data_IF_724497732383
#
_entry.id   IF_724497732383
#
_cell.length_a   1.000
_cell.length_b   1.000
_cell.length_c   1.000
_cell.angle_alpha   90.00
_cell.angle_beta   90.00
_cell.angle_gamma   90.00
#
_symmetry.space_group_name_H-M   'P 1'
#
loop_
_entity.id
_entity.type
_entity.pdbx_description
1 polymer ?
#
# COMPACT_ATOMS: atom_id res chain seq x y z
N UNK A 1 56.01 -59.86 25.66
CA UNK A 1 55.25 -58.51 25.08
C UNK A 1 55.60 -57.94 23.78
N UNK A 2 53.98 -57.31 23.72
CA UNK A 2 53.95 -56.97 22.29
C UNK A 2 52.65 -57.38 21.74
N UNK A 3 51.70 -58.09 21.75
CA UNK A 3 50.79 -58.82 20.70
C UNK A 3 50.08 -58.03 20.11
N UNK A 4 50.26 -57.49 19.14
CA UNK A 4 49.35 -56.43 18.20
C UNK A 4 47.81 -56.97 17.63
N UNK A 5 46.89 -56.69 18.25
CA UNK A 5 45.70 -56.53 18.15
C UNK A 5 45.27 -55.44 17.17
N UNK A 6 44.66 -56.62 15.82
CA UNK A 6 44.56 -55.61 14.36
C UNK A 6 42.93 -55.03 14.92
N UNK A 7 42.39 -54.04 15.09
CA UNK A 7 41.12 -53.40 15.58
C UNK A 7 40.34 -53.61 13.86
N UNK A 8 39.85 -53.41 13.59
CA UNK A 8 38.42 -53.85 12.81
C UNK A 8 37.81 -52.41 13.43
N UNK A 9 37.72 -51.34 12.01
CA UNK A 9 36.67 -50.53 12.12
C UNK A 9 35.51 -50.69 11.75
N UNK A 10 34.51 -50.87 12.04
CA UNK A 10 33.28 -51.26 11.03
C UNK A 10 32.81 -49.57 10.75
N UNK A 11 32.68 -49.40 9.46
CA UNK A 11 32.41 -48.02 9.25
C UNK A 11 30.86 -48.15 9.11
N UNK A 12 30.00 -47.78 9.69
CA UNK A 12 28.40 -47.70 9.51
C UNK A 12 28.34 -46.95 8.53
N UNK A 13 27.77 -47.17 7.27
CA UNK A 13 27.02 -45.55 6.45
C UNK A 13 25.56 -45.72 6.98
N UNK A 14 25.69 -44.65 7.62
CA UNK A 14 23.93 -44.06 7.77
C UNK A 14 23.52 -43.82 6.17
N UNK A 15 23.10 -44.16 5.48
CA UNK A 15 22.13 -44.01 4.40
C UNK A 15 21.21 -42.62 5.15
N UNK A 16 21.66 -41.21 5.03
CA UNK A 16 20.81 -40.22 5.37
C UNK A 16 19.24 -40.53 4.34
N UNK A 17 18.40 -41.03 4.65
CA UNK A 17 16.97 -40.83 3.78
C UNK A 17 16.79 -39.26 3.54
N UNK A 18 17.43 -39.05 2.50
CA UNK A 18 17.01 -37.50 2.16
C UNK A 18 15.48 -37.42 1.64
N UNK A 19 14.32 -37.35 2.54
CA UNK A 19 13.12 -36.98 2.37
C UNK A 19 12.66 -36.37 1.11
N UNK A 20 12.70 -36.38 -0.19
CA UNK A 20 12.45 -36.19 -1.36
C UNK A 20 10.99 -35.28 -0.85
N UNK A 21 11.17 -33.85 -0.43
CA UNK A 21 9.88 -33.05 -0.60
C UNK A 21 9.52 -32.56 -1.88
N UNK A 22 8.65 -33.84 -2.70
CA UNK A 22 7.98 -33.20 -3.58
C UNK A 22 7.37 -31.98 -3.29
N UNK A 23 7.62 -30.77 -3.76
CA UNK A 23 6.80 -29.60 -3.85
C UNK A 23 6.00 -29.94 -4.30
N UNK A 24 4.72 -29.88 -3.94
CA UNK A 24 3.24 -29.67 -4.00
C UNK A 24 3.03 -28.60 -4.89
N UNK A 25 3.42 -28.52 -5.95
CA UNK A 25 2.66 -26.98 -6.55
C UNK A 25 1.31 -26.80 -5.95
N UNK A 26 0.92 -25.93 -4.98
CA UNK A 26 -0.26 -25.37 -4.18
C UNK A 26 -1.43 -24.83 -5.58
N UNK A 27 -2.34 -25.67 -5.75
CA UNK A 27 -3.33 -25.39 -6.58
C UNK A 27 -3.73 -23.47 -6.45
N UNK A 28 -4.12 -22.85 -6.98
CA UNK A 28 -4.30 -21.60 -7.03
C UNK A 28 -6.27 -21.67 -6.68
N UNK A 29 -6.82 -21.11 -5.71
CA UNK A 29 -7.91 -21.39 -5.46
C UNK A 29 -8.86 -20.22 -6.58
N UNK A 30 -9.88 -20.12 -6.53
CA UNK A 30 -11.27 -19.14 -7.04
C UNK A 30 -11.71 -19.31 -6.05
N UNK A 31 -12.15 -17.74 -5.45
CA UNK A 31 -13.20 -17.80 -4.34
C UNK A 31 -14.56 -16.40 -5.11
N UNK A 32 -15.28 -17.14 -5.25
CA UNK A 32 -16.42 -15.82 -5.90
C UNK A 32 -17.64 -15.39 -4.53
N UNK A 33 -17.06 -14.06 -4.10
CA UNK A 33 -17.65 -13.38 -3.26
C UNK A 33 -19.15 -13.11 -3.61
N UNK A 34 -20.27 -13.33 -2.62
CA UNK A 34 -21.61 -13.52 -3.58
C UNK A 34 -22.81 -13.00 -2.59
N UNK A 35 -22.03 -12.20 -1.07
CA UNK A 35 -22.80 -11.77 0.04
C UNK A 35 -21.67 -10.24 -0.05
N UNK A 36 -23.01 -9.22 0.30
CA UNK A 36 -22.66 -7.69 0.04
C UNK A 36 -22.22 -6.99 1.32
N UNK A 37 -22.19 -7.95 2.24
CA UNK A 37 -22.06 -7.53 4.08
C UNK A 37 -20.80 -8.17 4.24
N UNK A 38 -20.16 -7.64 5.59
CA UNK A 38 -18.81 -8.54 6.22
C UNK A 38 -19.02 -9.27 6.96
N UNK A 39 -18.52 -10.50 7.38
CA UNK A 39 -18.66 -11.80 7.96
C UNK A 39 -17.34 -12.57 7.98
N UNK A 40 -16.67 -12.88 8.79
CA UNK A 40 -15.79 -14.02 9.01
C UNK A 40 -15.83 -15.62 8.00
N UNK A 41 -15.40 -16.42 7.85
CA UNK A 41 -15.31 -17.69 7.10
C UNK A 41 -15.91 -18.55 8.27
N UNK A 42 -17.01 -19.77 8.20
CA UNK A 42 -17.26 -20.37 9.51
C UNK A 42 -16.13 -21.45 10.06
N UNK A 43 -15.45 -22.21 8.59
CA UNK A 43 -14.55 -22.92 8.61
C UNK A 43 -13.10 -22.49 7.92
N UNK A 44 -12.03 -21.52 8.14
CA UNK A 44 -10.96 -21.35 7.58
C UNK A 44 -10.16 -22.78 7.22
N UNK A 45 -9.83 -22.83 5.49
CA UNK A 45 -8.90 -23.71 5.34
C UNK A 45 -9.86 -24.87 4.94
N UNK A 46 -10.86 -25.04 4.71
CA UNK A 46 -11.69 -25.97 4.55
C UNK A 46 -11.83 -25.86 3.04
N UNK A 47 -11.27 -25.34 2.22
CA UNK A 47 -11.45 -24.59 0.84
C UNK A 47 -12.99 -24.19 0.07
N UNK A 48 -13.93 -24.19 0.76
CA UNK A 48 -14.86 -23.05 0.32
C UNK A 48 -15.22 -21.70 1.26
N UNK A 49 -15.27 -21.26 0.74
CA UNK A 49 -15.50 -19.54 1.40
C UNK A 49 -17.21 -19.88 1.47
N UNK A 50 -17.20 -20.01 2.68
CA UNK A 50 -18.64 -20.13 3.16
C UNK A 50 -18.50 -19.21 4.91
N UNK A 51 -19.57 -18.19 5.25
CA UNK A 51 -19.69 -17.65 6.37
C UNK A 51 -20.98 -18.76 7.10
N UNK A 52 -21.33 -18.01 8.19
CA UNK A 52 -22.09 -19.26 9.27
C UNK A 52 -23.59 -19.36 8.72
N UNK A 53 -24.05 -19.09 7.27
CA UNK A 53 -25.56 -18.88 7.00
C UNK A 53 -24.95 -19.54 5.18
N UNK A 54 -23.62 -20.08 5.10
CA UNK A 54 -23.51 -20.19 3.81
C UNK A 54 -23.18 -19.11 2.41
N UNK A 55 -22.77 -18.19 3.30
CA UNK A 55 -22.43 -16.88 2.07
C UNK A 55 -20.93 -16.75 2.03
N UNK A 56 -20.51 -15.82 1.05
CA UNK A 56 -19.32 -15.82 0.41
C UNK A 56 -19.06 -14.63 0.52
N UNK A 57 -18.66 -13.96 1.79
CA UNK A 57 -18.41 -12.45 1.38
C UNK A 57 -17.05 -12.47 1.65
N UNK A 58 -16.46 -11.21 1.29
CA UNK A 58 -14.85 -10.84 1.01
C UNK A 58 -14.02 -11.03 1.74
N UNK A 59 -14.59 -10.82 3.07
CA UNK A 59 -13.45 -11.91 3.83
C UNK A 59 -13.47 -12.75 4.43
N UNK A 60 -14.68 -13.60 4.34
CA UNK A 60 -14.77 -15.38 4.20
C UNK A 60 -13.10 -16.09 2.89
N UNK A 61 -13.61 -15.29 2.04
CA UNK A 61 -13.25 -15.35 0.92
C UNK A 61 -11.65 -15.19 0.84
N UNK A 62 -11.28 -14.31 2.17
CA UNK A 62 -9.88 -13.70 2.01
C UNK A 62 -9.19 -14.58 3.48
N UNK A 63 -10.29 -15.32 4.36
CA UNK A 63 -10.07 -15.93 5.97
C UNK A 63 -9.50 -17.73 4.94
N UNK A 64 -10.32 -18.04 4.05
CA UNK A 64 -9.71 -19.15 2.75
C UNK A 64 -8.14 -19.11 2.06
N UNK A 65 -8.09 -17.88 1.55
CA UNK A 65 -7.40 -18.10 0.75
C UNK A 65 -6.08 -17.55 1.64
N UNK A 66 -5.98 -16.89 2.42
CA UNK A 66 -4.94 -17.51 3.74
C UNK A 66 -4.54 -18.38 4.52
N UNK A 67 -5.23 -19.50 4.43
CA UNK A 67 -5.48 -20.89 5.07
C UNK A 67 -4.36 -21.26 3.85
N UNK A 68 -4.81 -21.65 2.71
CA UNK A 68 -4.15 -21.74 1.40
C UNK A 68 -2.38 -21.86 1.47
N UNK A 69 -1.95 -22.43 0.54
CA UNK A 69 -0.23 -21.94 0.18
C UNK A 69 -0.48 -21.52 -1.60
N UNK A 70 -1.62 -21.30 -2.31
CA UNK A 70 -1.44 -21.18 -3.54
C UNK A 70 -2.02 -19.50 -3.75
N UNK A 71 -1.24 -18.78 -4.60
CA UNK A 71 -1.79 -17.76 -4.59
C UNK A 71 -3.22 -17.66 -5.62
N UNK A 72 -4.07 -17.18 -4.56
CA UNK A 72 -5.60 -17.39 -4.84
C UNK A 72 -6.08 -16.33 -5.72
N UNK A 73 -7.29 -16.54 -5.91
CA UNK A 73 -8.09 -15.20 -6.92
C UNK A 73 -9.41 -15.13 -5.94
N UNK A 74 -9.49 -13.66 -5.74
CA UNK A 74 -11.06 -13.32 -5.20
C UNK A 74 -11.89 -12.82 -6.38
N UNK A 75 -12.73 -12.86 -6.78
CA UNK A 75 -13.71 -12.78 -7.67
C UNK A 75 -15.17 -12.33 -6.82
N UNK A 76 -15.93 -11.48 -7.86
CA UNK A 76 -17.50 -10.79 -7.26
C UNK A 76 -18.52 -11.38 -7.91
N UNK A 77 -19.53 -12.24 -7.72
CA UNK A 77 -20.78 -12.60 -8.68
C UNK A 77 -21.49 -11.14 -9.00
N UNK A 78 -21.48 -10.28 -8.51
CA UNK A 78 -22.49 -9.73 -8.74
C UNK A 78 -21.70 -7.83 -9.24
N UNK A 79 -21.83 -6.96 -9.49
CA UNK A 79 -21.89 -5.20 -9.17
C UNK A 79 -22.34 -5.25 -7.94
N UNK A 80 -22.08 -3.86 -7.31
CA UNK A 80 -22.71 -3.23 -6.22
C UNK A 80 -21.32 -2.84 -5.17
N UNK A 81 -22.05 -2.88 -4.23
CA UNK A 81 -21.81 -1.99 -2.81
C UNK A 81 -21.34 -3.39 -1.62
N UNK A 82 -19.72 -3.55 -0.97
CA UNK A 82 -19.62 -4.73 -0.37
C UNK A 82 -19.40 -3.85 0.91
N UNK A 83 -19.80 -4.03 1.91
CA UNK A 83 -19.47 -3.36 2.63
C UNK A 83 -18.78 -4.37 3.79
N UNK A 84 -17.79 -3.34 4.49
CA UNK A 84 -16.08 -3.73 4.90
C UNK A 84 -16.12 -3.53 6.13
N UNK A 85 -16.45 -4.31 6.99
CA UNK A 85 -16.46 -3.86 9.00
C UNK A 85 -17.45 -4.68 9.92
N UNK A 86 -16.52 -5.29 10.32
CA UNK A 86 -17.33 -6.39 11.37
C UNK A 86 -17.63 -5.55 12.29
N UNK A 87 -19.00 -5.72 12.66
CA UNK A 87 -19.62 -5.71 14.14
C UNK A 87 -19.29 -6.39 15.51
N UNK A 88 -19.46 -5.87 16.13
CA UNK A 88 -19.67 -6.20 18.01
C UNK A 88 -17.76 -6.95 18.35
N UNK A 89 -17.30 -7.68 18.83
CA UNK A 89 -16.13 -7.90 19.96
C UNK A 89 -15.23 -7.75 18.78
N UNK A 90 -15.28 -8.13 17.23
CA UNK A 90 -14.26 -7.69 16.28
C UNK A 90 -14.71 -6.66 15.47
N UNK A 91 -14.89 -5.60 15.68
CA UNK A 91 -15.33 -4.15 15.40
C UNK A 91 -13.87 -3.84 15.59
N UNK A 92 -13.45 -2.95 14.81
CA UNK A 92 -12.10 -2.46 14.75
C UNK A 92 -11.19 -3.64 13.51
N UNK A 93 -11.46 -5.03 13.18
CA UNK A 93 -10.25 -5.30 12.42
C UNK A 93 -10.55 -5.06 10.78
N UNK A 94 -9.96 -4.74 10.13
CA UNK A 94 -9.71 -4.70 8.92
C UNK A 94 -9.62 -6.01 8.04
N UNK A 95 -9.53 -6.05 6.78
CA UNK A 95 -9.59 -8.09 6.50
C UNK A 95 -7.85 -8.15 5.99
N UNK A 96 -7.68 -9.22 6.69
CA UNK A 96 -5.77 -9.38 6.39
C UNK A 96 -5.69 -10.42 5.50
N UNK A 97 -4.58 -10.03 4.89
CA UNK A 97 -4.18 -10.97 3.72
C UNK A 97 -2.77 -11.07 3.47
N UNK A 98 -2.64 -12.45 4.28
CA UNK A 98 -1.23 -13.19 4.67
C UNK A 98 -0.80 -13.78 4.04
N UNK A 99 -1.18 -13.85 2.61
CA UNK A 99 -1.10 -14.97 1.84
C UNK A 99 -1.05 -14.27 0.50
N UNK A 100 -0.40 -14.69 -0.76
CA UNK A 100 -0.14 -14.11 -2.25
C UNK A 100 -1.77 -14.03 -2.65
N UNK A 101 -2.78 -13.14 -3.17
CA UNK A 101 -3.88 -13.38 -3.53
C UNK A 101 -3.72 -12.12 -3.95
N UNK A 102 -4.84 -12.59 -5.31
CA UNK A 102 -5.51 -11.57 -6.40
C UNK A 102 -6.54 -11.03 -6.02
N UNK A 103 -7.27 -9.95 -5.83
CA UNK A 103 -8.70 -9.55 -5.85
C UNK A 103 -8.99 -8.63 -6.88
N UNK A 104 -10.08 -9.32 -7.56
CA UNK A 104 -10.30 -8.65 -9.08
C UNK A 104 -12.16 -8.24 -9.25
N UNK A 105 -12.02 -6.77 -9.56
CA UNK A 105 -13.62 -6.62 -9.58
C UNK A 105 -13.77 -7.05 -10.79
N UNK A 106 -13.42 -7.31 -11.71
CA UNK A 106 -13.73 -7.49 -13.16
C UNK A 106 -13.87 -7.17 -14.17
N UNK A 107 -15.08 -7.13 -15.10
CA UNK A 107 -15.43 -5.88 -15.92
C UNK A 107 -17.33 -6.01 -15.99
N UNK A 108 -17.83 -6.91 -15.22
CA UNK A 108 -18.90 -6.87 -15.35
C UNK A 108 -19.55 -5.66 -14.46
N UNK A 109 -19.42 -4.61 -13.91
CA UNK A 109 -19.62 -3.23 -13.44
C UNK A 109 -18.65 -2.65 -12.20
N UNK A 110 -18.90 -1.85 -11.62
CA UNK A 110 -18.17 -1.35 -10.11
C UNK A 110 -18.52 -2.30 -9.08
N UNK A 111 -17.29 -2.79 -8.51
CA UNK A 111 -17.44 -3.23 -7.41
C UNK A 111 -16.64 -2.40 -6.47
N UNK A 112 -18.07 -1.45 -5.48
CA UNK A 112 -17.52 -0.96 -4.35
C UNK A 112 -16.98 -1.82 -3.25
N UNK A 113 -15.64 -0.99 -2.50
CA UNK A 113 -15.46 -1.85 -1.34
C UNK A 113 -16.05 -0.74 -0.21
N UNK A 114 -17.07 -0.80 0.96
CA UNK A 114 -17.14 0.35 1.37
C UNK A 114 -16.93 0.22 2.63
N UNK A 115 -15.82 0.65 3.50
CA UNK A 115 -15.41 0.80 4.37
C UNK A 115 -15.94 1.33 5.63
N UNK A 116 -15.67 1.32 6.95
CA UNK A 116 -16.26 1.71 8.30
C UNK A 116 -15.40 3.07 8.89
N UNK A 117 -15.27 3.93 9.23
CA UNK A 117 -14.68 5.16 10.20
C UNK A 117 -13.86 4.39 11.39
N UNK A 118 -14.25 2.70 11.71
CA UNK A 118 -13.54 2.86 12.82
C UNK A 118 -12.74 1.64 12.13
N UNK A 119 -12.35 1.14 10.91
CA UNK A 119 -11.09 0.10 10.76
C UNK A 119 -10.25 0.39 10.14
N UNK A 120 -9.02 0.04 9.39
CA UNK A 120 -8.63 -0.04 8.32
C UNK A 120 -9.51 -0.93 7.38
N UNK A 121 -9.78 -1.06 5.90
CA UNK A 121 -10.44 -1.96 5.14
C UNK A 121 -9.64 -3.16 5.25
N UNK A 122 -8.55 -2.84 4.51
CA UNK A 122 -7.12 -4.20 4.91
C UNK A 122 -5.77 -3.67 5.67
N UNK A 123 -5.80 -4.66 6.25
CA UNK A 123 -4.85 -4.62 7.31
C UNK A 123 -4.04 -5.76 7.58
N UNK A 124 -2.56 -5.51 7.75
CA UNK A 124 -1.57 -6.48 8.12
C UNK A 124 -1.65 -7.04 6.22
N UNK A 125 -0.64 -7.29 5.74
CA UNK A 125 0.16 -7.69 4.55
C UNK A 125 1.61 -8.71 5.48
N UNK A 126 0.70 -9.91 5.48
CA UNK A 126 1.96 -10.71 6.25
C UNK A 126 3.58 -10.29 5.20
N UNK A 127 4.47 -10.81 6.04
CA UNK A 127 5.78 -10.36 5.43
C UNK A 127 5.96 -11.21 4.34
N UNK A 128 6.32 -10.60 2.91
CA UNK A 128 6.49 -11.06 1.52
C UNK A 128 4.74 -11.35 1.14
N UNK A 129 3.63 -11.35 1.77
CA UNK A 129 2.89 -11.11 0.62
C UNK A 129 2.35 -10.70 -0.40
N UNK A 130 2.31 -11.01 -1.68
CA UNK A 130 1.89 -10.13 -2.60
C UNK A 130 0.53 -9.90 -2.82
N UNK A 131 0.18 -9.04 -3.17
CA UNK A 131 -1.54 -8.88 -3.49
C UNK A 131 -1.52 -7.78 -3.94
N UNK A 132 -2.47 -8.43 -4.99
CA UNK A 132 -2.76 -7.84 -5.93
C UNK A 132 -4.23 -7.12 -6.13
N UNK A 133 -4.50 -6.15 -6.20
CA UNK A 133 -6.08 -5.56 -6.24
C UNK A 133 -5.79 -4.73 -7.55
N UNK A 134 -7.08 -5.27 -8.59
CA UNK A 134 -7.79 -4.91 -9.95
C UNK A 134 -9.08 -4.41 -9.64
N UNK A 135 -9.55 -3.32 -10.70
CA UNK A 135 -10.63 -3.10 -11.05
C UNK A 135 -11.63 -2.67 -9.65
N UNK A 136 -11.31 -1.99 -8.66
CA UNK A 136 -11.89 -1.61 -7.56
C UNK A 136 -12.24 -0.56 -7.28
N UNK A 137 -12.93 -0.04 -6.76
CA UNK A 137 -13.60 1.52 -6.15
C UNK A 137 -13.11 1.08 -4.15
N UNK A 138 -12.52 1.75 -3.59
CA UNK A 138 -12.47 1.90 -2.29
C UNK A 138 -12.25 2.80 -1.41
N UNK A 139 -13.16 2.95 -0.57
CA UNK A 139 -14.07 4.74 0.10
C UNK A 139 -14.73 4.20 1.03
N UNK A 140 -14.91 5.45 2.41
CA UNK A 140 -15.23 5.88 3.40
C UNK A 140 -14.47 5.24 4.72
N UNK A 141 -13.61 3.83 5.07
CA UNK A 141 -12.73 3.48 5.66
C UNK A 141 -12.27 5.21 6.63
N UNK A 142 -11.31 4.11 7.42
CA UNK A 142 -10.65 5.45 8.37
C UNK A 142 -9.11 5.17 7.72
N UNK A 143 -8.66 4.22 6.77
CA UNK A 143 -7.81 3.40 6.05
C UNK A 143 -8.26 2.47 5.00
N UNK A 144 -8.09 3.00 3.34
CA UNK A 144 -7.91 1.79 2.54
C UNK A 144 -7.36 0.77 2.90
N UNK A 145 -5.75 0.86 2.93
CA UNK A 145 -4.96 -0.08 2.78
C UNK A 145 -3.79 0.46 3.99
N UNK A 146 -3.38 -0.67 4.79
CA UNK A 146 -2.10 -1.09 5.34
C UNK A 146 -0.70 -1.67 4.93
N UNK A 147 -0.17 -1.58 4.54
CA UNK A 147 1.01 -2.48 3.74
C UNK A 147 2.23 -2.43 4.89
N UNK A 148 1.98 -3.15 6.15
CA UNK A 148 3.26 -3.20 7.26
C UNK A 148 4.53 -3.90 6.83
N UNK A 149 4.53 -4.47 5.84
CA UNK A 149 5.53 -5.91 5.20
C UNK A 149 5.39 -6.32 3.69
N UNK A 150 4.44 -6.29 3.04
CA UNK A 150 4.02 -7.09 1.90
C UNK A 150 4.57 -6.20 0.59
N UNK A 151 4.08 -7.42 -0.61
CA UNK A 151 3.96 -6.46 -1.87
C UNK A 151 2.82 -5.94 -2.09
N UNK A 152 2.29 -4.93 -2.34
CA UNK A 152 0.79 -4.19 -2.75
C UNK A 152 1.17 -3.92 -4.12
N UNK A 153 0.40 -4.41 -5.12
CA UNK A 153 -0.04 -3.62 -6.34
C UNK A 153 -1.45 -3.16 -6.36
N UNK A 154 -1.61 -1.86 -6.67
CA UNK A 154 -3.06 -1.21 -6.88
C UNK A 154 -3.17 -1.07 -8.38
N UNK A 155 -3.67 -1.69 -9.57
CA UNK A 155 -3.81 -1.54 -10.91
C UNK A 155 -5.74 -1.36 -11.15
N UNK A 156 -5.20 -0.10 -11.79
CA UNK A 156 -7.44 0.69 -12.41
C UNK A 156 -8.25 0.19 -11.01
N UNK A 157 -7.32 0.90 -9.42
CA UNK A 157 -8.48 1.06 -8.57
C UNK A 157 -8.71 2.63 -8.84
N UNK A 158 -9.49 3.01 -7.94
CA UNK A 158 -10.00 4.26 -7.30
C UNK A 158 -9.78 3.98 -5.85
N UNK A 159 -9.00 4.78 -4.83
CA UNK A 159 -9.16 5.03 -3.74
C UNK A 159 -9.53 6.53 -3.76
N UNK A 160 -10.97 6.40 -2.53
CA UNK A 160 -11.39 7.71 -2.01
C UNK A 160 -12.16 7.95 -0.99
N UNK A 161 -12.45 9.11 -0.28
CA UNK A 161 -13.49 9.38 0.25
C UNK A 161 -12.67 8.69 1.89
N UNK A 162 -11.28 8.56 1.81
CA UNK A 162 -10.86 7.87 3.07
C UNK A 162 -10.05 8.62 4.05
N UNK A 163 -10.49 8.38 5.48
CA UNK A 163 -9.87 9.49 6.12
C UNK A 163 -9.21 8.95 7.58
N UNK A 164 -7.83 9.07 7.01
CA UNK A 164 -6.55 8.23 8.53
C UNK A 164 -6.24 9.56 9.73
N UNK A 165 -5.65 9.03 10.27
CA UNK A 165 -4.36 9.71 11.10
C UNK A 165 -2.88 10.04 10.34
N UNK A 166 -2.71 8.90 9.16
CA UNK A 166 -1.68 8.73 8.03
C UNK A 166 -1.77 8.36 7.23
N UNK A 167 -1.56 8.63 6.19
CA UNK A 167 -2.34 7.92 5.10
C UNK A 167 -3.74 7.36 4.97
N UNK A 168 -4.57 8.16 4.62
CA UNK A 168 -5.75 8.39 4.64
C UNK A 168 -6.36 7.06 3.64
N UNK A 169 -5.41 7.02 2.38
CA UNK A 169 -5.64 5.60 1.62
C UNK A 169 -4.88 4.51 1.51
N UNK A 170 -3.55 4.97 1.78
CA UNK A 170 -2.30 4.07 1.53
C UNK A 170 -1.39 4.04 2.60
N UNK A 171 -1.41 3.51 4.00
CA UNK A 171 -0.24 3.47 4.72
C UNK A 171 1.08 2.01 4.34
N UNK A 172 1.55 2.67 4.15
CA UNK A 172 3.27 1.59 3.96
C UNK A 172 4.41 1.84 5.31
N UNK A 173 4.80 1.02 5.64
CA UNK A 173 6.16 0.64 6.48
C UNK A 173 6.94 -0.35 5.81
N UNK A 174 8.15 -0.58 5.71
CA UNK A 174 9.13 -1.54 5.22
C UNK A 174 8.39 -2.57 4.31
N UNK A 175 7.34 -1.96 3.50
CA UNK A 175 6.84 -2.60 2.27
C UNK A 175 6.55 -2.11 1.03
N UNK A 176 6.37 -2.60 0.22
CA UNK A 176 6.71 -1.63 -1.62
C UNK A 176 5.18 -2.09 -1.70
N UNK A 177 4.90 -0.31 -2.80
CA UNK A 177 3.56 -0.56 -2.89
C UNK A 177 3.68 0.21 -4.50
N UNK A 178 3.07 -0.39 -5.22
CA UNK A 178 2.88 -0.10 -6.86
C UNK A 178 1.70 0.39 -7.44
N UNK A 179 1.37 1.55 -8.24
CA UNK A 179 0.20 2.38 -8.30
C UNK A 179 0.63 2.54 -9.84
N UNK A 180 -0.65 1.56 -10.12
CA UNK A 180 -0.43 2.07 -11.94
C UNK A 180 -2.20 2.37 -11.98
N UNK A 181 -2.33 3.16 -13.29
CA UNK A 181 -3.30 3.63 -14.22
C UNK A 181 -4.36 3.65 -13.05
N UNK A 182 -4.38 4.48 -11.91
CA UNK A 182 -5.50 4.23 -10.87
C UNK A 182 -5.23 5.36 -10.30
N UNK A 183 -6.52 5.81 -9.58
CA UNK A 183 -6.77 7.41 -8.97
C UNK A 183 -7.20 7.47 -7.57
N UNK A 184 -6.23 8.06 -6.76
CA UNK A 184 -6.42 8.15 -5.18
C UNK A 184 -6.93 9.91 -5.55
N UNK A 185 -8.17 10.24 -4.85
CA UNK A 185 -8.81 11.49 -4.75
C UNK A 185 -9.86 11.64 -3.21
N UNK A 186 -9.80 12.78 -2.75
CA UNK A 186 -10.29 12.94 -1.59
C UNK A 186 -10.16 12.41 -0.16
N UNK A 187 -8.86 12.40 -0.41
CA UNK A 187 -8.33 11.03 0.77
C UNK A 187 -7.67 12.17 1.62
N UNK A 188 -8.11 12.01 3.07
CA UNK A 188 -7.43 12.58 4.11
C UNK A 188 -6.91 12.48 5.40
N UNK A 189 -5.56 12.99 5.69
CA UNK A 189 -5.13 12.83 6.67
C UNK A 189 -5.18 13.87 7.85
N UNK A 190 -5.27 13.42 9.16
CA UNK A 190 -5.03 14.44 10.00
C UNK A 190 -3.68 14.83 10.69
N UNK A 191 -2.92 13.76 10.31
CA UNK A 191 -0.95 14.32 10.58
C UNK A 191 -0.45 14.47 8.82
N UNK A 192 -0.51 13.24 8.48
CA UNK A 192 0.41 13.13 7.23
C UNK A 192 0.37 11.78 5.89
N UNK A 193 0.46 12.98 4.88
CA UNK A 193 0.56 12.12 4.17
C UNK A 193 -1.74 11.57 3.46
N UNK A 194 -1.75 12.76 3.32
CA UNK A 194 -3.69 12.87 2.76
C UNK A 194 -3.77 11.59 2.08
N UNK A 195 -3.59 11.34 1.06
CA UNK A 195 -3.50 10.20 0.41
C UNK A 195 -2.62 8.90 1.02
N UNK A 196 -1.06 9.38 0.79
CA UNK A 196 0.13 8.39 1.05
C UNK A 196 0.65 8.81 1.94
N UNK A 197 1.37 7.34 2.92
CA UNK A 197 2.30 7.34 4.24
C UNK A 197 2.86 6.62 3.97
N UNK A 198 4.53 7.02 3.06
CA UNK A 198 5.56 6.41 3.31
C UNK A 198 6.73 6.21 4.28
N UNK A 199 6.42 5.38 5.52
CA UNK A 199 6.95 5.12 6.63
C UNK A 199 8.65 4.71 6.50
N UNK A 200 9.21 4.83 7.16
CA UNK A 200 10.75 3.63 7.38
C UNK A 200 10.40 2.53 6.46
N UNK A 201 11.56 2.45 5.58
CA UNK A 201 11.68 1.24 4.79
C UNK A 201 10.97 1.19 3.32
N UNK A 202 9.85 2.05 3.92
CA UNK A 202 8.54 1.48 2.61
C UNK A 202 9.39 2.41 1.49
N UNK A 203 8.79 1.88 -0.01
CA UNK A 203 8.90 1.99 -1.16
C UNK A 203 7.59 2.33 -1.86
N UNK A 204 7.35 3.33 -2.59
CA UNK A 204 5.90 3.54 -2.98
C UNK A 204 6.93 4.11 -5.06
N UNK A 205 5.91 2.85 -5.47
CA UNK A 205 5.96 3.51 -6.91
C UNK A 205 4.40 4.20 -7.58
N UNK A 206 4.26 5.29 -8.45
CA UNK A 206 3.17 5.16 -8.63
C UNK A 206 3.51 5.70 -10.85
N UNK A 207 2.70 5.39 -11.45
CA UNK A 207 3.02 5.44 -12.89
C UNK A 207 1.30 5.65 -13.31
N UNK A 208 1.23 6.48 -14.16
CA UNK A 208 0.22 6.19 -15.32
C UNK A 208 -0.81 6.62 -14.29
N UNK A 209 -0.92 7.34 -13.20
CA UNK A 209 -2.09 7.73 -12.16
C UNK A 209 -2.19 9.02 -11.79
N UNK A 210 -3.80 9.40 -10.90
CA UNK A 210 -3.83 10.51 -10.61
C UNK A 210 -3.98 10.58 -9.02
N UNK A 211 -3.50 11.59 -8.51
CA UNK A 211 -3.54 11.85 -6.93
C UNK A 211 -4.22 13.24 -6.83
N UNK A 212 -5.01 13.48 -6.51
CA UNK A 212 -6.25 14.37 -6.24
C UNK A 212 -6.97 15.03 -5.07
N UNK A 213 -7.00 16.02 -4.93
CA UNK A 213 -8.29 16.95 -3.55
C UNK A 213 -7.90 16.05 -2.65
N UNK A 214 -6.24 15.70 -2.05
CA UNK A 214 -5.99 15.03 -0.80
C UNK A 214 -5.70 16.36 -0.02
N UNK A 215 -5.89 15.93 0.99
CA UNK A 215 -5.48 16.78 1.88
C UNK A 215 -4.71 16.28 3.38
N UNK A 216 -4.01 16.73 3.96
CA UNK A 216 -3.00 15.95 5.00
C UNK A 216 -2.55 17.79 5.61
N UNK A 217 -1.94 17.05 6.92
CA UNK A 217 -0.52 18.40 7.46
C UNK A 217 0.64 18.61 6.78
N UNK A 218 1.44 17.69 6.54
CA UNK A 218 2.42 17.61 5.69
C UNK A 218 2.09 16.48 4.69
N UNK A 219 2.87 17.15 3.13
CA UNK A 219 2.37 16.04 2.48
C UNK A 219 0.85 16.04 2.06
N UNK A 220 -0.06 16.76 1.33
CA UNK A 220 -1.66 17.21 1.39
C UNK A 220 -1.66 15.84 0.45
N UNK A 221 -0.91 15.31 -0.40
CA UNK A 221 -0.85 14.22 -0.98
C UNK A 221 -0.14 12.90 -0.51
N UNK A 222 1.46 13.14 -0.47
CA UNK A 222 1.71 12.08 0.19
C UNK A 222 3.51 12.79 1.03
N UNK A 223 3.02 11.89 1.91
CA UNK A 223 4.76 11.65 2.92
C UNK A 223 5.18 10.59 2.94
N UNK A 224 6.50 11.03 2.73
CA UNK A 224 7.84 10.39 2.80
C UNK A 224 8.57 10.90 4.03
N UNK A 225 8.67 9.87 4.53
CA UNK A 225 9.36 9.68 5.74
C UNK A 225 10.68 8.85 5.52
N UNK A 226 11.68 9.55 6.99
CA UNK A 226 13.06 9.20 6.63
C UNK A 226 13.32 7.54 6.78
N UNK A 227 14.05 7.37 5.70
CA UNK A 227 14.05 5.79 5.33
C UNK A 227 13.09 5.27 4.57
N UNK A 228 12.43 5.98 3.85
CA UNK A 228 11.30 5.85 2.49
C UNK A 228 11.50 6.07 1.27
N UNK A 229 11.34 5.59 0.19
CA UNK A 229 11.55 5.99 -1.25
C UNK A 229 10.60 6.07 -1.95
N UNK A 230 10.21 7.15 -2.78
CA UNK A 230 9.24 7.34 -3.81
C UNK A 230 9.71 7.81 -5.29
N UNK A 231 9.28 7.29 -6.29
CA UNK A 231 9.32 7.57 -7.72
C UNK A 231 7.70 7.52 -8.31
N UNK A 232 7.53 8.66 -8.85
CA UNK A 232 6.59 8.91 -9.66
C UNK A 232 6.59 9.10 -11.24
N UNK A 233 5.83 8.42 -11.91
CA UNK A 233 6.23 8.39 -13.27
C UNK A 233 5.01 8.70 -13.97
N UNK A 234 4.85 9.62 -15.18
CA UNK A 234 4.20 9.75 -16.07
C UNK A 234 2.60 9.87 -15.76
N UNK A 235 2.68 10.74 -14.15
CA UNK A 235 1.30 10.73 -13.45
C UNK A 235 0.98 12.26 -12.96
N UNK A 236 -0.02 12.81 -12.59
CA UNK A 236 -0.98 13.75 -12.28
C UNK A 236 -0.71 14.01 -10.80
N UNK A 237 -0.67 14.82 -9.89
CA UNK A 237 -0.61 15.11 -8.82
C UNK A 237 -1.32 16.70 -8.33
N UNK A 238 -2.38 17.02 -8.52
CA UNK A 238 -3.40 18.13 -8.97
C UNK A 238 -4.65 18.36 -7.34
N UNK A 239 -4.19 19.80 -6.92
CA UNK A 239 -5.22 20.06 -5.93
C UNK A 239 -5.29 19.17 -4.65
N UNK A 240 -4.04 18.94 -4.47
CA UNK A 240 -3.42 18.66 -2.88
C UNK A 240 -3.18 20.02 -2.10
N UNK A 241 -3.90 19.45 -0.86
CA UNK A 241 -3.24 20.78 -0.09
C UNK A 241 -3.11 20.20 1.37
N UNK A 242 -1.66 21.00 1.67
CA UNK A 242 -1.38 20.86 2.94
C UNK A 242 -1.41 21.72 4.01
N UNK A 243 -1.96 21.73 5.41
CA UNK A 243 -1.98 22.69 6.47
C UNK A 243 -0.80 23.34 6.92
N UNK A 244 0.27 22.60 6.20
CA UNK A 244 1.91 23.04 6.98
C UNK A 244 2.89 22.85 5.40
N UNK A 245 3.51 21.90 5.08
CA UNK A 245 4.03 21.90 3.87
C UNK A 245 4.31 21.02 2.93
N UNK A 246 4.40 21.23 1.81
CA UNK A 246 4.22 20.30 0.56
C UNK A 246 2.86 19.87 0.38
N UNK A 247 2.20 20.35 -0.77
CA UNK A 247 0.82 20.40 -0.88
C UNK A 247 0.69 19.09 -1.57
N UNK A 248 1.31 19.12 -2.58
CA UNK A 248 1.52 17.52 -2.73
C UNK A 248 2.21 16.78 -1.62
N UNK A 249 3.48 16.62 -2.02
CA UNK A 249 4.45 16.22 -1.46
C UNK A 249 5.01 16.64 -0.62
N UNK A 250 5.60 15.87 0.67
CA UNK A 250 6.66 16.25 1.75
C UNK A 250 7.77 15.19 1.27
N UNK A 251 9.08 15.59 1.21
CA UNK A 251 10.03 14.35 1.44
C UNK A 251 10.67 14.95 2.30
N UNK A 252 10.73 14.45 3.57
CA UNK A 252 12.07 14.25 4.82
C UNK A 252 12.45 12.57 4.64
N UNK A 253 13.90 13.20 4.20
CA UNK A 253 15.00 12.01 4.26
C UNK A 253 16.06 11.55 5.41
N UNK A 254 15.99 12.50 6.14
CA UNK A 254 16.83 12.45 7.48
C UNK A 254 17.73 11.82 7.31
N UNK A 255 18.77 12.56 6.17
CA UNK A 255 19.80 12.12 5.91
C UNK A 255 20.17 10.94 5.81
N UNK A 256 18.90 10.26 4.93
CA UNK A 256 18.94 8.55 4.69
C UNK A 256 19.85 8.89 2.99
N UNK A 257 20.03 7.33 2.50
CA UNK A 257 20.29 7.75 1.33
C UNK A 257 18.99 6.72 0.31
N UNK A 258 17.75 7.81 0.91
CA UNK A 258 16.87 7.31 0.28
C UNK A 258 16.74 8.27 -1.16
N UNK A 259 15.85 7.48 -2.04
CA UNK A 259 15.84 8.68 -3.33
C UNK A 259 13.95 9.40 -3.41
N UNK A 260 13.73 10.69 -4.06
CA UNK A 260 12.78 10.45 -4.62
C UNK A 260 13.03 11.00 -6.14
N UNK A 261 12.01 10.39 -6.83
CA UNK A 261 12.35 10.41 -8.32
C UNK A 261 10.81 11.00 -9.37
N UNK A 262 10.98 11.81 -9.91
CA UNK A 262 9.57 12.33 -10.69
C UNK A 262 10.24 12.47 -12.57
N UNK A 263 9.26 11.98 -12.40
CA UNK A 263 9.47 11.85 -14.44
C UNK A 263 8.30 11.86 -15.26
N UNK A 264 8.11 12.70 -16.09
CA UNK A 264 7.32 13.31 -17.29
C UNK A 264 5.70 13.16 -16.32
N UNK A 265 6.10 13.97 -15.37
CA UNK A 265 4.99 14.41 -14.33
C UNK A 265 4.38 15.80 -14.18
N UNK A 266 3.14 15.73 -13.94
CA UNK A 266 2.56 17.30 -13.57
C UNK A 266 2.14 16.98 -12.14
N UNK A 267 2.79 18.25 -11.60
CA UNK A 267 2.65 18.61 -9.79
C UNK A 267 1.85 20.12 -10.14
N UNK A 268 0.60 20.18 -9.77
CA UNK A 268 -0.29 21.18 -10.60
C UNK A 268 -0.95 21.77 -9.35
N UNK A 269 -1.35 23.09 -9.15
CA UNK A 269 -2.76 23.87 -8.12
C UNK A 269 -2.44 23.27 -6.90
N UNK A 270 -1.24 22.86 -6.41
CA UNK A 270 -1.40 22.15 -5.15
C UNK A 270 -1.25 23.15 -4.47
N UNK A 271 -1.25 23.56 -3.08
CA UNK A 271 -1.25 24.35 -1.88
C UNK A 271 -0.74 23.87 -0.81
N UNK A 272 0.13 24.76 -0.04
CA UNK A 272 0.62 24.77 1.39
C UNK A 272 0.93 25.85 2.19
N UNK A 273 0.45 25.56 3.24
CA UNK A 273 -0.10 26.87 4.10
C UNK A 273 1.74 27.36 4.77
N UNK A 274 2.46 26.91 4.95
CA UNK A 274 3.59 27.12 4.85
C UNK A 274 5.01 27.28 3.19
N UNK A 275 5.26 26.14 3.26
CA UNK A 275 6.59 25.95 2.03
C UNK A 275 6.13 24.47 1.24
N UNK A 276 6.54 24.95 -0.21
CA UNK A 276 6.63 24.08 -0.96
C UNK A 276 5.17 23.68 -1.44
N UNK A 277 4.24 24.68 -2.48
CA UNK A 277 3.23 24.34 -2.53
C UNK A 277 2.69 23.14 -3.59
N UNK A 278 3.74 22.50 -3.91
CA UNK A 278 3.94 20.96 -4.80
C UNK A 278 4.61 20.26 -3.78
N UNK A 279 5.99 20.68 -3.96
CA UNK A 279 6.72 19.52 -3.44
C UNK A 279 7.45 20.90 -2.11
N UNK A 280 7.62 19.95 -1.19
CA UNK A 280 8.90 20.29 0.10
C UNK A 280 9.68 19.21 0.41
N UNK A 281 10.99 19.76 0.09
CA UNK A 281 12.39 18.98 0.75
C UNK A 281 12.56 19.14 1.32
N UNK A 282 13.54 18.32 2.62
CA UNK A 282 14.57 18.56 3.72
C UNK A 282 14.91 17.38 3.75
N UNK A 283 16.50 17.79 3.98
CA UNK A 283 17.34 16.61 3.96
C UNK A 283 17.17 15.91 2.99
N UNK A 284 17.71 15.72 2.22
CA UNK A 284 17.56 15.21 0.85
C UNK A 284 18.81 15.40 0.02
N UNK A 285 19.53 14.12 -0.10
CA UNK A 285 20.79 13.90 -0.58
C UNK A 285 20.48 13.76 -2.24
N UNK A 286 19.06 13.28 -2.55
CA UNK A 286 19.01 12.13 -3.75
C UNK A 286 17.96 12.92 -4.32
N UNK A 287 17.24 13.78 -5.23
CA UNK A 287 16.24 14.24 -5.85
C UNK A 287 16.47 14.19 -7.13
N UNK A 288 15.74 13.95 -8.17
CA UNK A 288 15.59 13.73 -9.63
C UNK A 288 14.53 13.89 -9.64
N UNK A 289 14.10 15.11 -10.63
CA UNK A 289 13.04 15.72 -11.71
C UNK A 289 13.49 15.78 -13.21
N UNK A 290 12.82 15.10 -13.85
CA UNK A 290 13.53 15.49 -15.20
C UNK A 290 11.67 15.33 -16.18
N UNK A 291 11.52 15.91 -16.97
CA UNK A 291 10.73 16.32 -18.05
C UNK A 291 9.28 16.37 -17.21
N UNK A 292 9.06 17.27 -16.00
CA UNK A 292 7.96 17.55 -15.43
C UNK A 292 7.46 19.18 -15.38
N UNK A 293 6.36 18.82 -14.76
CA UNK A 293 5.89 20.21 -14.85
C UNK A 293 5.24 20.45 -13.31
N UNK A 294 5.73 21.91 -12.57
CA UNK A 294 5.78 22.05 -11.23
C UNK A 294 5.01 23.38 -11.48
N UNK A 295 3.28 23.95 -11.38
CA UNK A 295 2.63 24.56 -12.16
C UNK A 295 1.76 25.04 -11.02
N UNK A 296 1.33 26.55 -11.20
CA UNK A 296 0.17 27.23 -10.51
C UNK A 296 -0.05 26.62 -9.04
N UNK A 297 0.97 26.68 -8.23
CA UNK A 297 1.14 25.71 -6.72
C UNK A 297 1.12 27.05 -6.03
N UNK A 298 0.69 27.10 -5.03
CA UNK A 298 0.64 28.12 -3.28
C UNK A 298 1.38 27.64 -2.94
N UNK A 299 2.43 28.61 -2.46
CA UNK A 299 3.09 28.53 -0.86
C UNK A 299 2.44 29.78 -0.08
N UNK A 300 1.50 29.61 1.32
CA UNK A 300 1.09 30.90 1.69
C UNK A 300 2.12 31.39 3.00
N UNK A 301 3.62 30.64 3.42
CA UNK A 301 4.16 30.84 4.40
C UNK A 301 5.07 32.00 4.08
N UNK A 302 5.64 32.77 4.75
CA UNK A 302 5.84 34.05 4.97
C UNK A 302 7.75 33.96 5.83
N UNK A 303 8.02 32.67 6.38
CA UNK A 303 9.17 32.33 7.17
C UNK A 303 9.84 31.77 6.24
N UNK A 304 11.68 32.15 6.28
CA UNK A 304 12.79 31.33 5.71
C UNK A 304 13.40 31.34 4.88
N UNK A 305 13.35 32.03 3.44
CA UNK A 305 13.64 31.87 1.98
C UNK A 305 13.50 31.18 1.57
N UNK A 306 12.48 29.86 1.96
CA UNK A 306 12.00 29.17 0.98
C UNK A 306 10.63 28.89 0.32
N UNK A 307 9.67 30.30 0.37
CA UNK A 307 8.21 30.09 -0.30
C UNK A 307 8.42 29.70 -1.82
N UNK A 308 8.71 29.17 -2.04
CA UNK A 308 8.73 28.68 -3.64
C UNK A 308 7.12 28.54 -3.53
N UNK A 309 6.83 28.88 -4.56
CA UNK A 309 4.77 29.23 -4.62
C UNK A 309 4.97 27.18 -5.15
N UNK A 310 5.58 26.33 -5.61
CA UNK A 310 6.13 25.48 -6.52
C UNK A 310 7.07 24.77 -5.28
N UNK A 311 8.14 24.63 -5.11
CA UNK A 311 8.88 23.94 -4.52
C UNK A 311 10.07 24.48 -3.43
N UNK A 312 10.00 23.57 -1.97
CA UNK A 312 10.12 24.61 -1.23
C UNK A 312 11.16 23.92 -0.67
N UNK A 313 12.43 23.98 -0.08
CA UNK A 313 14.04 23.33 0.09
C UNK A 313 14.95 23.65 1.32
N UNK A 314 14.81 23.40 2.23
CA UNK A 314 15.33 23.54 3.77
C UNK A 314 16.62 22.74 3.76
N UNK A 315 17.05 21.66 3.16
CA UNK A 315 18.71 21.51 3.18
C UNK A 315 18.95 20.71 2.05
N UNK A 316 19.32 20.72 0.65
CA UNK A 316 19.40 19.92 0.14
C UNK A 316 21.15 20.13 -0.55
N UNK A 317 22.28 18.98 -0.53
CA UNK A 317 23.34 19.03 -0.77
C UNK A 317 23.39 18.30 -2.06
N UNK A 318 23.63 19.59 -3.06
CA UNK A 318 23.82 19.51 -4.27
C UNK A 318 22.93 18.66 -5.63
N UNK A 319 22.13 19.56 -6.10
CA UNK A 319 21.02 18.65 -7.49
C UNK A 319 22.20 18.33 -8.49
N UNK A 320 21.63 17.31 -8.70
CA UNK A 320 22.59 16.37 -10.17
C UNK A 320 21.41 17.30 -11.52
N UNK A 321 21.67 17.95 -11.75
CA UNK A 321 20.83 18.51 -13.08
C UNK A 321 20.82 18.02 -14.43
#
# INVERSE_FOLDING_TARGET
>A
MSHKTRLFVFVFFAICASTLFLATTALAATFTVNAFYDAVDASPGDGVCADAIGACTLRAAADESNATTGSDIIIFANPGTYNIGLSGPMSGTGVQLTRPVTINGGSLGRIILQGTSNSEMFASFGLYATVLFENLVMQGANRAIENSSGILTVNQCLLQNNTATTGGAIYTTYGTVSISNSSLTNNSATSDGGAIYAGTGGTVSIINSQISNNSGRTGGAIKVYPGANLSIADSVLNNNTASSAGGAIHYYSGYTTTKLTILRSDLSYNVAAASGGALYVAHAPYISIHDSSITNNVANGVLYGGGGGGLGISSAITPLW
#
